data_IF_599525520790
#
_entry.id   IF_599525520790
#
_cell.length_a   1.000
_cell.length_b   1.000
_cell.length_c   1.000
_cell.angle_alpha   90.00
_cell.angle_beta   90.00
_cell.angle_gamma   90.00
#
_symmetry.space_group_name_H-M   'P 1'
#
loop_
_entity.id
_entity.type
_entity.pdbx_description
1 polymer ?
#
# COMPACT_ATOMS: atom_id res chain seq x y z
N UNK A 1 -26.04 9.33 30.72
CA UNK A 1 -26.10 9.19 29.53
C UNK A 1 -24.85 8.15 29.55
N UNK A 2 -24.29 7.04 28.59
CA UNK A 2 -23.71 6.04 28.58
C UNK A 2 -22.39 6.73 27.87
N UNK A 3 -21.12 6.38 28.75
CA UNK A 3 -20.02 6.86 28.26
C UNK A 3 -19.22 6.16 27.06
N UNK A 4 -19.66 6.96 26.08
CA UNK A 4 -19.00 6.70 24.73
C UNK A 4 -17.69 6.51 25.13
N UNK A 5 -16.81 5.44 24.89
CA UNK A 5 -15.48 4.38 24.83
C UNK A 5 -14.99 4.88 23.84
N UNK A 6 -13.91 5.32 23.31
CA UNK A 6 -12.90 5.69 22.27
C UNK A 6 -12.77 4.95 21.08
N UNK A 7 -13.13 4.00 21.70
CA UNK A 7 -13.30 2.30 20.79
C UNK A 7 -14.67 2.61 19.79
N UNK A 8 -15.95 3.02 20.66
CA UNK A 8 -16.99 3.19 19.92
C UNK A 8 -17.24 4.39 18.82
N UNK A 9 -16.07 5.62 19.03
CA UNK A 9 -15.95 6.53 18.38
C UNK A 9 -15.24 5.95 17.10
N UNK A 10 -14.44 5.14 17.75
CA UNK A 10 -13.62 4.82 16.47
C UNK A 10 -14.18 3.73 15.15
N UNK A 11 -14.81 3.02 15.81
CA UNK A 11 -16.13 2.33 14.73
C UNK A 11 -17.01 3.10 14.25
N UNK A 12 -17.99 4.15 14.75
CA UNK A 12 -18.24 4.84 14.31
C UNK A 12 -18.15 5.83 13.35
N UNK A 13 -16.84 6.45 13.03
CA UNK A 13 -15.90 6.83 12.30
C UNK A 13 -15.90 5.63 10.83
N UNK A 14 -15.27 4.87 11.30
CA UNK A 14 -14.72 4.13 10.28
C UNK A 14 -16.41 3.65 9.39
N UNK A 15 -17.55 3.49 9.99
CA UNK A 15 -18.48 3.40 9.50
C UNK A 15 -19.11 4.59 8.60
N UNK A 16 -19.03 5.52 9.08
CA UNK A 16 -19.71 6.95 9.22
C UNK A 16 -19.09 7.40 7.56
N UNK A 17 -17.89 7.54 7.59
CA UNK A 17 -17.34 7.99 6.39
C UNK A 17 -15.59 6.79 6.03
N UNK A 18 -15.37 5.83 5.70
CA UNK A 18 -14.75 4.56 5.43
C UNK A 18 -13.65 5.22 4.61
N UNK A 19 -13.54 6.35 3.57
CA UNK A 19 -12.73 6.49 3.24
C UNK A 19 -11.70 7.59 4.25
N UNK A 20 -12.12 8.42 5.13
CA UNK A 20 -11.35 9.77 5.99
C UNK A 20 -10.94 8.62 7.01
N UNK A 21 -11.36 7.55 7.64
CA UNK A 21 -10.54 6.34 8.27
C UNK A 21 -8.77 5.63 7.28
N UNK A 22 -9.15 5.13 6.51
CA UNK A 22 -8.12 4.81 5.43
C UNK A 22 -7.18 5.89 5.15
N UNK A 23 -8.08 7.12 4.77
CA UNK A 23 -6.92 8.14 4.94
C UNK A 23 -5.86 8.42 6.32
N UNK A 24 -6.74 8.37 7.62
CA UNK A 24 -6.14 8.45 9.12
C UNK A 24 -5.09 7.44 8.87
N UNK A 25 -4.87 6.22 9.12
CA UNK A 25 -4.23 4.79 8.83
C UNK A 25 -3.19 4.78 8.11
N UNK A 26 -3.39 5.63 6.70
CA UNK A 26 -1.92 5.64 5.90
C UNK A 26 -1.34 6.76 6.55
N UNK A 27 -1.74 7.98 6.84
CA UNK A 27 -0.95 8.88 7.36
C UNK A 27 -0.38 8.32 8.71
N UNK A 28 -0.67 7.59 9.52
CA UNK A 28 -0.17 6.52 10.34
C UNK A 28 1.39 6.39 10.39
N UNK A 29 1.14 5.75 9.34
CA UNK A 29 1.92 4.60 8.90
C UNK A 29 2.90 5.18 8.27
N UNK A 30 2.67 6.59 7.75
CA UNK A 30 4.00 7.49 6.71
C UNK A 30 4.64 8.25 8.11
N UNK A 31 4.08 8.36 8.76
CA UNK A 31 4.61 9.50 10.31
C UNK A 31 5.51 8.55 11.03
N UNK A 32 5.24 7.16 10.82
CA UNK A 32 5.90 6.01 11.99
C UNK A 32 7.23 5.54 11.19
N UNK A 33 7.82 6.00 9.96
CA UNK A 33 9.00 5.88 8.95
C UNK A 33 9.46 6.52 8.71
N UNK A 34 11.14 6.89 8.33
CA UNK A 34 11.75 7.79 8.35
C UNK A 34 11.62 7.49 6.68
N UNK A 35 11.22 8.50 6.06
CA UNK A 35 10.72 9.02 4.30
C UNK A 35 12.57 8.74 3.82
N UNK A 36 13.79 9.22 4.36
CA UNK A 36 15.07 8.83 3.58
C UNK A 36 15.15 7.53 3.68
N UNK A 37 14.92 6.48 4.44
CA UNK A 37 14.84 4.94 4.14
C UNK A 37 13.67 4.41 3.39
N UNK A 38 12.52 4.75 3.22
CA UNK A 38 11.63 4.67 2.03
C UNK A 38 12.56 5.29 0.51
N UNK A 39 12.40 6.16 0.70
CA UNK A 39 12.98 6.50 -0.58
C UNK A 39 14.44 6.23 -0.99
N UNK A 40 15.22 5.70 -0.22
CA UNK A 40 16.59 5.03 -0.53
C UNK A 40 16.25 3.38 -1.23
N UNK A 41 15.17 2.82 -0.26
CA UNK A 41 14.75 1.17 -0.59
C UNK A 41 13.77 1.22 -1.93
N UNK A 42 12.94 2.60 -2.12
CA UNK A 42 12.22 2.61 -3.46
C UNK A 42 12.80 2.54 -4.71
N UNK A 43 14.06 3.36 -4.67
CA UNK A 43 14.97 3.70 -5.61
C UNK A 43 15.68 1.97 -6.31
N UNK A 44 16.40 0.97 -5.16
CA UNK A 44 16.76 0.34 -5.27
C UNK A 44 15.88 -1.10 -5.83
N UNK A 45 14.52 -0.88 -5.23
CA UNK A 45 13.60 -1.58 -5.79
C UNK A 45 13.44 -1.45 -7.57
N UNK A 46 12.65 0.17 -7.89
CA UNK A 46 12.69 0.68 -8.98
C UNK A 46 14.12 0.39 -10.31
N UNK A 47 15.10 0.35 -9.66
CA UNK A 47 16.53 0.10 -10.50
C UNK A 47 16.42 -1.50 -10.53
N UNK A 48 15.70 -2.60 -9.82
CA UNK A 48 16.09 -4.05 -9.73
C UNK A 48 14.93 -4.46 -10.76
N UNK A 49 13.52 -3.87 -10.66
CA UNK A 49 12.80 -3.74 -11.82
C UNK A 49 12.87 -3.59 -12.90
N UNK A 50 13.43 -2.51 -13.32
CA UNK A 50 13.57 -1.98 -14.75
C UNK A 50 12.47 -0.85 -14.99
N UNK A 51 11.64 -0.39 -14.30
CA UNK A 51 10.92 0.70 -14.23
C UNK A 51 11.23 1.48 -15.31
N UNK A 52 10.23 1.50 -16.44
CA UNK A 52 10.71 2.56 -17.34
C UNK A 52 9.35 3.15 -17.19
N UNK A 53 10.06 5.27 -17.89
CA UNK A 53 8.91 5.75 -17.49
C UNK A 53 8.19 6.13 -18.67
N UNK A 54 7.20 5.26 -18.98
CA UNK A 54 5.99 5.82 -19.60
C UNK A 54 4.81 6.00 -18.94
N UNK A 55 3.85 6.66 -20.03
CA UNK A 55 2.45 7.11 -19.65
C UNK A 55 2.70 7.65 -17.71
N UNK A 56 2.47 9.11 -17.48
CA UNK A 56 2.58 10.04 -16.42
C UNK A 56 1.97 9.45 -15.37
N UNK A 57 0.34 9.32 -15.45
CA UNK A 57 -0.52 9.02 -14.26
C UNK A 57 -0.59 7.41 -13.61
N UNK A 58 -0.16 6.35 -14.89
CA UNK A 58 0.03 4.94 -14.49
C UNK A 58 0.89 4.71 -14.25
N UNK A 59 2.08 5.49 -14.27
CA UNK A 59 3.49 5.45 -13.51
C UNK A 59 3.49 6.38 -12.20
N UNK A 60 2.74 7.06 -11.89
CA UNK A 60 2.79 7.62 -10.53
C UNK A 60 1.39 6.54 -9.53
N UNK A 61 0.69 6.22 -10.28
CA UNK A 61 -0.29 4.78 -9.45
C UNK A 61 1.48 3.96 -9.08
N UNK A 62 1.87 3.38 -9.68
CA UNK A 62 2.87 2.39 -9.86
C UNK A 62 3.66 2.56 -8.39
N UNK A 63 4.21 3.93 -8.77
CA UNK A 63 5.05 4.44 -7.71
C UNK A 63 4.59 4.47 -6.14
N UNK A 64 2.76 4.80 -6.18
CA UNK A 64 1.85 4.89 -5.14
C UNK A 64 2.16 3.57 -4.77
N UNK A 65 1.68 2.34 -5.12
CA UNK A 65 1.84 1.18 -4.95
C UNK A 65 2.83 0.46 -4.23
N UNK A 66 4.15 0.77 -4.70
CA UNK A 66 5.12 0.32 -4.68
C UNK A 66 5.35 1.06 -3.24
N UNK A 67 5.07 2.79 -3.15
CA UNK A 67 5.86 3.18 -1.35
C UNK A 67 4.68 2.56 -0.55
N UNK A 68 3.71 2.85 -0.99
CA UNK A 68 2.83 1.70 -0.06
C UNK A 68 3.29 0.53 0.60
N UNK A 69 3.74 -0.65 -0.40
CA UNK A 69 4.08 -1.41 -0.08
C UNK A 69 5.23 -1.91 0.79
N UNK A 70 6.72 -1.02 0.43
CA UNK A 70 7.36 -0.44 1.32
C UNK A 70 6.87 -0.18 2.72
N UNK A 71 6.52 0.95 2.90
CA UNK A 71 5.78 1.36 4.08
C UNK A 71 5.27 -0.12 5.13
N UNK A 72 4.44 -0.80 4.49
CA UNK A 72 3.92 -1.54 5.22
C UNK A 72 4.98 -2.78 5.53
N UNK A 73 5.89 -3.47 4.93
CA UNK A 73 7.13 -3.82 5.05
C UNK A 73 7.80 -3.39 6.25
N UNK A 74 7.85 -2.23 6.20
CA UNK A 74 8.67 -2.11 7.88
C UNK A 74 7.68 -1.74 8.98
N UNK A 75 6.40 -1.35 8.70
CA UNK A 75 5.33 -1.64 9.72
C UNK A 75 5.22 -2.64 10.25
N UNK A 76 5.14 -3.91 9.49
CA UNK A 76 5.06 -5.09 9.58
C UNK A 76 6.32 -6.00 10.05
N UNK A 77 7.61 -5.02 10.15
CA UNK A 77 8.82 -5.14 10.59
C UNK A 77 9.03 -6.69 9.73
N UNK A 78 8.68 -6.80 8.57
CA UNK A 78 9.40 -7.68 7.09
C UNK A 78 10.93 -7.05 6.74
N UNK A 79 11.58 -7.56 6.02
CA UNK A 79 12.79 -7.15 5.21
C UNK A 79 11.97 -7.11 3.93
N UNK A 80 11.74 -5.72 3.24
CA UNK A 80 11.35 -5.44 1.87
C UNK A 80 12.14 -6.33 1.01
N UNK A 81 13.38 -7.01 0.81
CA UNK A 81 14.10 -7.06 0.01
C UNK A 81 14.60 -8.47 0.42
N UNK A 82 13.56 -9.38 1.08
CA UNK A 82 13.95 -11.17 1.30
C UNK A 82 13.18 -11.42 -0.08
N UNK A 83 13.82 -12.65 -0.12
CA UNK A 83 13.88 -13.46 -1.62
C UNK A 83 12.48 -13.87 -1.96
N UNK A 84 11.31 -14.45 -0.87
CA UNK A 84 10.18 -14.58 -0.68
C UNK A 84 9.49 -13.01 -0.84
N UNK A 85 9.80 -12.28 -0.72
CA UNK A 85 8.91 -10.68 -0.48
C UNK A 85 8.49 -9.80 -2.19
N UNK A 86 10.18 -10.20 -2.68
CA UNK A 86 10.39 -9.37 -4.09
C UNK A 86 9.53 -10.12 -4.93
N UNK A 87 8.83 -11.18 -5.30
CA UNK A 87 7.93 -11.66 -6.11
C UNK A 87 6.71 -10.20 -6.10
N UNK A 88 6.48 -9.96 -4.91
CA UNK A 88 4.84 -9.32 -4.43
C UNK A 88 4.85 -7.79 -5.59
N UNK A 89 5.83 -7.51 -6.08
CA UNK A 89 6.32 -6.14 -6.16
C UNK A 89 6.10 -6.32 -8.12
N UNK A 90 6.34 -7.48 -8.44
CA UNK A 90 6.31 -7.56 -9.77
C UNK A 90 4.15 -7.68 -9.52
N UNK A 91 3.71 -8.56 -8.99
CA UNK A 91 2.55 -8.43 -8.97
C UNK A 91 1.82 -7.26 -8.54
N UNK A 92 2.29 -6.53 -7.30
CA UNK A 92 1.85 -5.19 -7.23
C UNK A 92 1.66 -4.54 -8.91
N UNK A 93 2.68 -4.23 -9.41
CA UNK A 93 2.87 -3.47 -10.81
C UNK A 93 2.02 -3.88 -11.84
N UNK A 94 1.94 -5.79 -11.65
CA UNK A 94 0.77 -5.92 -12.84
C UNK A 94 -1.02 -5.76 -12.62
N UNK A 95 -1.07 -5.83 -11.22
CA UNK A 95 -2.24 -5.25 -11.09
C UNK A 95 -2.96 -3.78 -10.94
N UNK A 96 -1.88 -2.80 -11.00
CA UNK A 96 -1.96 -1.47 -10.93
C UNK A 96 -2.31 -1.29 -12.54
N UNK A 97 -1.35 -2.11 -13.26
CA UNK A 97 -1.61 -1.69 -14.92
C UNK A 97 -3.14 -2.27 -15.56
N UNK A 98 -3.69 -3.43 -14.81
CA UNK A 98 -4.99 -3.83 -15.56
C UNK A 98 -5.59 -2.92 -14.81
N UNK A 99 -5.62 -2.84 -13.65
CA UNK A 99 -6.55 -1.65 -13.15
C UNK A 99 -6.39 -0.27 -13.97
N UNK A 100 -5.35 -0.09 -14.24
CA UNK A 100 -5.37 1.43 -14.59
C UNK A 100 -6.47 1.25 -16.13
N UNK A 101 -5.58 -0.03 -16.97
CA UNK A 101 -6.75 -0.15 -18.36
C UNK A 101 -8.48 0.13 -18.07
N UNK A 102 -8.68 -0.53 -17.48
CA UNK A 102 -10.03 -0.95 -16.72
C UNK A 102 -10.78 0.74 -16.37
N UNK A 103 -10.12 1.40 -15.47
CA UNK A 103 -10.71 2.56 -15.33
C UNK A 103 -10.60 3.57 -16.37
N UNK A 104 -9.30 3.85 -16.95
CA UNK A 104 -8.67 5.01 -18.12
C UNK A 104 -9.79 5.13 -18.90
N UNK A 105 -10.97 4.40 -19.07
CA UNK A 105 -11.79 4.67 -19.78
C UNK A 105 -13.45 5.57 -19.45
N UNK A 106 -12.41 6.12 -17.94
CA UNK A 106 -13.58 6.89 -17.58
C UNK A 106 -13.02 7.56 -16.66
N UNK A 107 -12.74 8.68 -17.10
CA UNK A 107 -11.76 10.08 -16.50
C UNK A 107 -11.32 9.79 -15.15
N UNK A 108 -10.37 9.22 -15.12
CA UNK A 108 -9.65 8.76 -13.56
C UNK A 108 -9.41 10.56 -12.62
N UNK A 109 -9.86 9.82 -10.96
CA UNK A 109 -9.56 11.57 -10.61
C UNK A 109 -7.83 10.88 -10.04
N UNK A 110 -7.11 11.99 -10.33
CA UNK A 110 -5.34 11.41 -9.85
C UNK A 110 -5.45 11.43 -8.36
N UNK A 111 -5.97 12.30 -7.18
CA UNK A 111 -6.22 11.94 -6.07
C UNK A 111 -5.99 10.74 -5.63
N UNK A 112 -7.56 10.51 -5.80
CA UNK A 112 -8.47 9.11 -5.48
C UNK A 112 -7.70 7.79 -6.17
N UNK A 113 -6.54 8.15 -7.61
CA UNK A 113 -5.93 7.07 -7.80
C UNK A 113 -4.65 7.17 -7.18
N UNK A 114 -3.78 7.82 -6.84
CA UNK A 114 -2.64 7.75 -5.87
C UNK A 114 -2.91 7.18 -4.55
N UNK A 115 -3.95 7.38 -3.92
CA UNK A 115 -4.37 7.28 -2.61
C UNK A 115 -4.58 5.62 -2.62
N UNK A 116 -5.56 5.11 -3.91
CA UNK A 116 -5.76 3.80 -3.66
C UNK A 116 -4.87 3.01 -4.47
N UNK A 117 -3.71 3.18 -4.93
CA UNK A 117 -2.67 2.45 -5.25
C UNK A 117 -2.05 2.56 -4.08
N UNK A 118 -1.84 3.47 -3.88
CA UNK A 118 -1.12 3.24 -2.17
C UNK A 118 -1.26 2.43 -1.25
N UNK A 119 -2.59 2.54 -0.94
CA UNK A 119 -3.57 1.51 -0.06
C UNK A 119 -3.54 0.17 -0.05
N UNK A 120 -3.65 -0.20 -1.81
CA UNK A 120 -3.16 -1.47 -2.36
C UNK A 120 -2.48 -2.05 -2.18
N UNK A 121 -0.86 -1.36 -2.34
CA UNK A 121 0.04 -1.62 -1.83
C UNK A 121 0.44 -2.26 -0.47
N UNK A 122 -0.40 -1.20 0.49
CA UNK A 122 -0.23 -1.52 1.71
C UNK A 122 -1.20 -3.38 1.90
N UNK A 123 -2.39 -3.25 1.33
CA UNK A 123 -2.84 -4.41 1.69
C UNK A 123 -2.37 -5.51 1.30
N UNK A 124 -1.30 -5.31 -0.05
CA UNK A 124 -0.79 -6.46 -0.34
C UNK A 124 0.28 -7.34 0.30
N UNK A 125 1.14 -6.25 1.14
CA UNK A 125 2.00 -6.63 2.29
C UNK A 125 1.17 -7.55 3.37
N UNK A 126 0.26 -6.93 4.03
CA UNK A 126 -0.68 -7.61 4.77
C UNK A 126 -0.92 -9.12 4.94
N UNK A 127 -1.61 -8.92 3.68
CA UNK A 127 -2.11 -9.85 3.07
C UNK A 127 -0.99 -11.03 3.29
N UNK A 128 0.29 -10.98 2.29
CA UNK A 128 1.71 -11.53 2.26
C UNK A 128 1.93 -12.26 3.77
N UNK A 129 2.13 -10.77 5.02
CA UNK A 129 2.21 -11.63 6.33
C UNK A 129 1.67 -12.71 6.83
N UNK A 130 0.26 -12.66 6.61
CA UNK A 130 -1.16 -12.75 7.23
C UNK A 130 -0.84 -14.69 6.33
N UNK A 131 -0.45 -14.99 5.27
CA UNK A 131 0.25 -15.67 4.36
C UNK A 131 1.36 -16.43 4.97
N UNK A 132 2.34 -16.08 5.86
CA UNK A 132 3.30 -16.39 5.95
C UNK A 132 3.22 -16.74 7.61
N UNK A 133 2.33 -16.08 8.41
CA UNK A 133 1.90 -16.42 9.34
C UNK A 133 0.83 -17.53 9.69
N UNK A 134 0.19 -17.79 8.30
CA UNK A 134 -0.75 -19.04 8.52
C UNK A 134 0.15 -20.28 8.03
N UNK A 135 1.41 -19.97 7.39
CA UNK A 135 2.35 -21.25 6.92
C UNK A 135 3.22 -21.99 7.90
N UNK A 136 3.48 -20.37 9.22
CA UNK A 136 4.23 -21.35 9.99
C UNK A 136 3.10 -22.55 11.25
N UNK A 137 1.81 -21.70 11.53
CA UNK A 137 0.49 -22.67 12.60
C UNK A 137 0.42 -23.84 11.62
N UNK A 138 0.48 -24.39 10.48
CA UNK A 138 -0.21 -25.34 9.85
C UNK A 138 0.59 -26.44 9.43
N UNK A 139 1.99 -26.21 10.20
CA UNK A 139 3.10 -27.22 9.60
C UNK A 139 3.55 -27.83 11.40
#
# INVERSE_FOLDING_TARGET
MPKLMPEDLVKEIRIANPDDYKRIEQEKIVKSIDSKIIEKDFKRISDELGLEHSNHLLNEGIVSALMGAIYAFYDRKLDPFHVNHFPLYRVIIEDIKIAFDEVSQGQIDRELWLFETFDYGIKQVYYLDWKLYLSQICY
#
